data_IF_169059479408
#
_entry.id   IF_169059479408
#
_cell.length_a   1.000
_cell.length_b   1.000
_cell.length_c   1.000
_cell.angle_alpha   90.00
_cell.angle_beta   90.00
_cell.angle_gamma   90.00
#
_symmetry.space_group_name_H-M   'P 1'
#
loop_
_entity.id
_entity.type
_entity.pdbx_description
1 polymer ?
#
# COMPACT_ATOMS: atom_id res chain seq x y z
N UNK A 1 3.80 0.60 -20.01
CA UNK A 1 3.17 1.22 -20.95
C UNK A 1 2.24 2.88 -19.96
N UNK A 2 1.83 3.38 -20.21
CA UNK A 2 1.86 5.14 -19.64
C UNK A 2 0.70 5.70 -19.45
N UNK A 3 0.38 6.86 -19.13
CA UNK A 3 -0.21 7.84 -18.80
C UNK A 3 -1.29 6.89 -20.21
N UNK A 4 -0.71 7.97 -21.57
CA UNK A 4 -1.15 7.91 -22.97
C UNK A 4 -1.82 6.76 -23.00
N UNK A 5 -1.36 5.77 -23.42
CA UNK A 5 -1.95 3.98 -23.57
C UNK A 5 -2.98 3.46 -22.31
N UNK A 6 -3.00 4.12 -21.27
CA UNK A 6 -3.98 3.90 -20.07
C UNK A 6 -4.95 4.96 -20.21
N UNK A 7 -4.67 5.91 -20.71
CA UNK A 7 -6.19 6.70 -21.22
C UNK A 7 -7.01 6.18 -22.41
N UNK A 8 -6.44 5.55 -23.06
CA UNK A 8 -7.38 4.55 -24.10
C UNK A 8 -7.81 3.21 -23.82
N UNK A 9 -7.36 2.94 -22.58
CA UNK A 9 -8.27 2.08 -21.56
C UNK A 9 -9.81 2.45 -20.92
N UNK A 10 -9.09 3.68 -20.36
CA UNK A 10 -9.99 4.76 -19.53
C UNK A 10 -11.51 5.23 -20.43
N UNK A 11 -11.23 5.60 -21.36
CA UNK A 11 -11.88 6.00 -22.66
C UNK A 11 -13.12 5.08 -22.77
N UNK A 12 -12.35 3.73 -23.41
CA UNK A 12 -13.39 2.50 -23.76
C UNK A 12 -14.17 1.83 -22.32
N UNK A 13 -13.78 2.02 -20.84
CA UNK A 13 -14.46 1.79 -19.62
C UNK A 13 -15.55 2.99 -19.83
N UNK A 14 -15.45 4.24 -19.78
CA UNK A 14 -16.31 5.21 -19.85
C UNK A 14 -17.61 5.14 -20.32
N UNK A 15 -16.61 4.87 -21.81
CA UNK A 15 -17.80 4.56 -23.24
C UNK A 15 -18.96 3.30 -23.03
N UNK A 16 -18.52 2.10 -22.48
CA UNK A 16 -19.38 0.69 -21.98
C UNK A 16 -20.05 1.13 -20.93
N UNK A 17 -19.36 2.00 -19.67
CA UNK A 17 -19.98 2.19 -18.69
C UNK A 17 -20.87 3.92 -18.46
N UNK A 18 -20.76 4.43 -19.70
CA UNK A 18 -21.48 6.00 -20.23
C UNK A 18 -21.57 7.00 -18.77
N UNK A 19 -20.49 6.78 -18.05
CA UNK A 19 -20.14 7.84 -16.73
C UNK A 19 -18.89 8.00 -16.71
N UNK A 20 -18.23 9.45 -16.20
CA UNK A 20 -16.73 9.51 -16.02
C UNK A 20 -16.33 8.38 -15.25
N UNK A 21 -14.76 8.21 -15.38
CA UNK A 21 -13.74 7.97 -14.43
C UNK A 21 -12.99 8.43 -13.74
N UNK A 22 -12.77 8.58 -13.18
CA UNK A 22 -11.01 8.53 -11.64
C UNK A 22 -10.74 7.77 -11.28
N UNK A 23 -9.55 7.95 -11.35
CA UNK A 23 -8.95 6.32 -10.16
C UNK A 23 -7.70 6.92 -9.64
N UNK A 24 -7.48 6.07 -8.66
CA UNK A 24 -6.42 6.51 -7.30
C UNK A 24 -6.09 4.92 -7.04
N UNK A 25 -4.74 4.92 -7.32
CA UNK A 25 -3.56 4.07 -7.07
C UNK A 25 -2.75 4.09 -6.38
N UNK A 26 -2.19 3.05 -5.41
CA UNK A 26 -0.95 3.18 -4.50
C UNK A 26 -0.32 2.21 -4.99
N UNK A 27 0.79 2.48 -5.26
CA UNK A 27 1.85 1.23 -5.33
C UNK A 27 1.87 0.36 -3.93
N UNK A 28 1.69 -0.92 -4.22
CA UNK A 28 2.08 -2.04 -3.38
C UNK A 28 3.26 -2.82 -3.91
N UNK A 29 4.23 -1.96 -4.23
CA UNK A 29 5.45 -2.80 -4.33
C UNK A 29 5.70 -3.15 -2.80
N UNK A 30 6.47 -4.58 -2.72
CA UNK A 30 7.24 -4.58 -1.93
C UNK A 30 8.59 -3.75 -1.68
N UNK A 31 8.33 -3.49 -0.02
CA UNK A 31 9.73 -2.10 -0.01
C UNK A 31 9.62 -0.94 -0.59
N UNK A 32 8.55 -0.86 -1.04
CA UNK A 32 8.47 0.52 -1.88
C UNK A 32 6.71 1.31 -2.01
N UNK A 33 6.29 0.86 -1.29
CA UNK A 33 4.59 0.90 -1.09
C UNK A 33 4.61 2.33 -0.57
N UNK A 34 3.19 2.33 -1.40
CA UNK A 34 2.55 3.76 -0.56
C UNK A 34 0.97 3.97 0.26
N UNK A 35 0.67 4.42 0.91
CA UNK A 35 -0.43 4.35 1.74
C UNK A 35 -1.43 6.00 1.03
N UNK A 36 -2.63 5.51 1.27
CA UNK A 36 -3.59 6.70 0.91
C UNK A 36 -3.53 7.48 2.17
N UNK A 37 -3.26 8.81 1.57
CA UNK A 37 -2.87 10.09 2.40
C UNK A 37 -3.75 11.02 2.13
N UNK A 38 -3.57 12.20 3.22
CA UNK A 38 -4.36 13.34 2.93
C UNK A 38 -3.50 14.15 1.66
N UNK A 39 -2.74 13.82 1.50
CA UNK A 39 -1.74 14.85 0.20
C UNK A 39 -2.51 14.80 -1.09
N UNK A 40 -3.31 13.14 -1.33
CA UNK A 40 -4.54 12.97 -2.17
C UNK A 40 -5.37 14.01 -2.67
N UNK A 41 -6.07 14.19 -2.03
CA UNK A 41 -6.88 15.24 -1.39
C UNK A 41 -6.96 16.80 -2.89
N UNK A 42 -6.15 17.43 -2.37
CA UNK A 42 -5.70 18.14 -3.43
C UNK A 42 -5.68 17.64 -5.63
N UNK A 43 -5.04 16.70 -5.59
CA UNK A 43 -4.96 15.99 -6.63
C UNK A 43 -6.38 15.49 -7.37
N UNK A 44 -6.73 15.09 -6.20
CA UNK A 44 -8.52 14.55 -6.35
C UNK A 44 -9.08 15.91 -6.91
N UNK A 45 -9.30 16.79 -6.18
CA UNK A 45 -9.70 17.92 -6.44
C UNK A 45 -9.90 18.28 -8.27
N UNK A 46 -8.65 18.52 -8.66
CA UNK A 46 -8.03 19.22 -9.39
C UNK A 46 -8.95 18.09 -10.99
N UNK A 47 -8.80 17.10 -10.44
CA UNK A 47 -9.05 16.17 -11.52
C UNK A 47 -11.09 16.14 -11.74
N UNK A 48 -11.24 16.59 -10.52
CA UNK A 48 -13.06 16.54 -10.43
C UNK A 48 -13.48 17.86 -11.18
N UNK A 49 -12.58 18.95 -10.85
CA UNK A 49 -12.82 20.23 -11.47
C UNK A 49 -12.97 19.69 -13.89
N UNK A 50 -12.23 19.03 -13.68
CA UNK A 50 -12.22 18.67 -15.31
C UNK A 50 -13.08 18.01 -15.79
N UNK A 51 -13.87 16.67 -15.06
CA UNK A 51 -15.46 16.54 -15.08
C UNK A 51 -16.19 17.10 -15.73
N UNK A 52 -16.43 16.97 -16.90
CA UNK A 52 -18.10 18.51 -17.28
C UNK A 52 -19.15 17.89 -15.81
N UNK A 53 -19.30 19.78 -16.10
CA UNK A 53 -20.67 19.98 -15.07
C UNK A 53 -22.02 19.15 -15.50
N UNK A 54 -23.03 19.07 -14.52
CA UNK A 54 -24.07 17.72 -14.87
C UNK A 54 -24.19 16.31 -15.01
N UNK A 55 -22.85 15.94 -14.77
CA UNK A 55 -22.25 14.44 -14.79
C UNK A 55 -23.17 13.93 -13.04
N UNK A 56 -24.20 13.10 -13.22
CA UNK A 56 -24.80 12.78 -12.14
C UNK A 56 -24.59 11.87 -11.40
N UNK A 57 -23.34 10.75 -12.16
CA UNK A 57 -22.73 9.68 -11.42
C UNK A 57 -21.60 9.79 -12.25
N UNK A 58 -20.56 8.90 -11.35
CA UNK A 58 -18.91 8.57 -11.65
C UNK A 58 -18.92 7.28 -11.47
N UNK A 59 -18.01 6.68 -12.03
CA UNK A 59 -16.86 5.41 -11.63
C UNK A 59 -15.53 6.05 -10.85
N UNK A 60 -15.42 5.77 -9.48
CA UNK A 60 -14.32 5.76 -8.79
C UNK A 60 -13.46 4.32 -9.13
N UNK A 61 -12.68 4.07 -9.50
CA UNK A 61 -11.68 2.98 -9.29
C UNK A 61 -10.35 3.29 -8.70
N UNK A 62 -10.21 2.54 -7.53
CA UNK A 62 -9.10 2.32 -6.49
C UNK A 62 -8.03 1.20 -6.54
N UNK A 63 -7.42 1.28 -6.62
CA UNK A 63 -6.38 0.20 -5.94
C UNK A 63 -4.88 0.30 -5.07
N UNK A 64 -5.49 -0.16 -3.96
CA UNK A 64 -4.67 0.20 -2.64
C UNK A 64 -4.83 -0.66 -1.66
N UNK A 65 -3.80 -0.86 -0.93
CA UNK A 65 -3.16 -1.53 0.58
C UNK A 65 -3.99 -0.64 1.74
N UNK A 66 -4.47 0.61 1.54
CA UNK A 66 -5.02 1.44 2.32
C UNK A 66 -4.44 2.50 3.05
N UNK A 67 -4.59 2.99 4.16
CA UNK A 67 -3.86 4.29 5.03
C UNK A 67 -4.65 5.04 5.75
N UNK A 68 -4.81 6.08 5.60
CA UNK A 68 -5.22 7.30 6.76
C UNK A 68 -6.96 6.90 6.59
N UNK A 69 -8.00 6.92 7.26
CA UNK A 69 -9.21 6.07 6.77
C UNK A 69 -10.29 7.74 6.72
N UNK A 70 -9.10 8.31 7.79
CA UNK A 70 -10.10 9.81 7.61
C UNK A 70 -10.17 10.47 5.82
N UNK A 71 -8.57 10.36 5.45
CA UNK A 71 -8.88 10.39 3.75
C UNK A 71 -9.94 9.78 3.24
N UNK A 72 -10.12 8.56 3.21
CA UNK A 72 -11.43 7.63 2.49
C UNK A 72 -12.46 8.55 2.93
N UNK A 73 -12.78 9.36 3.97
CA UNK A 73 -14.17 9.94 4.57
C UNK A 73 -13.97 11.17 3.48
N UNK A 74 -12.69 11.82 3.29
CA UNK A 74 -12.79 13.34 2.76
C UNK A 74 -13.32 12.92 1.18
N UNK A 75 -12.26 11.47 0.59
CA UNK A 75 -12.45 12.00 -1.10
C UNK A 75 -13.60 10.89 -1.02
N UNK A 76 -14.52 9.94 -0.19
CA UNK A 76 -16.38 10.00 -0.38
C UNK A 76 -17.20 11.13 -0.37
N UNK A 77 -16.60 11.75 0.49
CA UNK A 77 -17.50 13.37 0.63
C UNK A 77 -17.14 14.18 -0.77
N UNK A 78 -16.19 14.65 -1.46
CA UNK A 78 -15.71 15.11 -2.21
C UNK A 78 -16.78 14.50 -3.56
N UNK A 79 -16.72 12.97 -3.65
CA UNK A 79 -17.69 12.51 -4.66
C UNK A 79 -19.10 12.54 -4.44
N UNK A 80 -19.50 12.51 -3.49
CA UNK A 80 -20.94 12.55 -2.59
C UNK A 80 -21.41 14.56 -3.10
N UNK A 81 -20.62 14.76 -2.42
CA UNK A 81 -21.26 16.80 -2.87
C UNK A 81 -21.52 16.80 -4.45
N UNK A 82 -20.86 15.64 -5.37
CA UNK A 82 -20.91 16.41 -6.92
C UNK A 82 -21.80 14.94 -7.65
N UNK A 83 -21.83 13.91 -7.19
CA UNK A 83 -22.36 13.04 -8.05
C UNK A 83 -23.53 12.37 -6.65
N UNK A 84 -24.83 11.85 -7.81
CA UNK A 84 -25.85 11.50 -7.40
C UNK A 84 -25.50 9.90 -6.80
N UNK A 85 -24.85 9.72 -7.88
CA UNK A 85 -24.19 8.40 -8.10
C UNK A 85 -22.92 8.00 -7.50
N UNK A 86 -22.38 7.08 -7.36
CA UNK A 86 -20.76 6.78 -6.77
C UNK A 86 -20.60 5.52 -6.95
N UNK A 87 -19.87 4.61 -8.06
CA UNK A 87 -19.78 3.54 -8.21
C UNK A 87 -17.82 3.12 -8.01
N UNK A 88 -17.75 2.15 -7.02
CA UNK A 88 -16.25 2.00 -7.01
C UNK A 88 -15.86 0.85 -7.94
N UNK A 89 -14.91 0.46 -8.32
CA UNK A 89 -14.62 -0.55 -9.56
C UNK A 89 -13.19 -0.74 -8.84
N UNK A 90 -13.20 -1.72 -8.61
CA UNK A 90 -11.96 -2.34 -8.30
C UNK A 90 -11.57 -3.93 -9.07
N UNK A 91 -10.57 -3.50 -9.77
CA UNK A 91 -9.67 -4.30 -10.40
C UNK A 91 -8.64 -5.50 -9.76
N UNK A 92 -8.33 -5.08 -8.81
CA UNK A 92 -7.37 -5.77 -7.97
C UNK A 92 -7.99 -5.57 -6.15
N UNK A 93 -6.77 -5.03 -5.61
CA UNK A 93 -7.00 -4.84 -3.79
C UNK A 93 -7.23 -3.64 -3.90
N UNK A 94 -8.31 -3.56 -2.60
CA UNK A 94 -8.72 -2.27 -1.63
C UNK A 94 -8.56 -2.44 -0.35
N UNK A 95 -7.51 -2.46 0.56
CA UNK A 95 -7.62 -2.79 2.32
C UNK A 95 -8.05 -1.73 2.85
N UNK A 96 -7.82 -1.85 4.16
CA UNK A 96 -8.03 -1.42 5.07
C UNK A 96 -9.00 0.11 4.58
N UNK A 97 -8.29 1.34 4.78
CA UNK A 97 -9.13 2.53 4.61
C UNK A 97 -9.05 2.54 3.04
N UNK A 98 -8.83 1.71 2.25
CA UNK A 98 -9.47 1.75 1.06
C UNK A 98 -10.74 0.73 0.82
N UNK A 99 -10.99 -0.32 1.80
CA UNK A 99 -12.08 -1.22 1.90
C UNK A 99 -13.02 0.04 2.71
N UNK A 100 -13.04 0.94 3.59
CA UNK A 100 -13.92 1.85 3.91
C UNK A 100 -14.00 3.02 3.08
N UNK A 101 -13.31 3.23 1.90
CA UNK A 101 -13.77 4.03 0.93
C UNK A 101 -14.80 3.49 0.17
N UNK A 102 -14.33 2.05 -0.34
CA UNK A 102 -15.42 1.40 -0.63
C UNK A 102 -16.87 1.23 -0.26
N UNK A 103 -16.74 0.97 1.05
CA UNK A 103 -17.87 0.90 1.62
C UNK A 103 -19.21 2.36 1.51
N UNK A 104 -18.67 3.08 0.99
CA UNK A 104 -19.24 4.39 0.78
C UNK A 104 -20.13 4.34 -0.61
N UNK A 105 -19.93 2.98 -1.66
CA UNK A 105 -20.53 3.33 -3.17
C UNK A 105 -21.39 2.66 -2.93
N UNK A 106 -22.84 2.89 -4.03
CA UNK A 106 -24.09 2.82 -4.34
C UNK A 106 -23.66 1.40 -4.91
N UNK A 107 -22.52 1.19 -5.93
CA UNK A 107 -22.18 0.22 -6.97
C UNK A 107 -20.70 -0.38 -6.31
N UNK A 108 -20.59 -1.98 -6.25
CA UNK A 108 -19.09 -2.35 -5.95
C UNK A 108 -19.21 -3.28 -7.31
N UNK A 109 -18.14 -2.74 -8.24
CA UNK A 109 -18.00 -3.38 -9.51
C UNK A 109 -16.43 -4.28 -8.95
N UNK A 110 -16.59 -5.65 -9.07
CA UNK A 110 -15.54 -6.37 -8.24
C UNK A 110 -15.08 -7.08 -9.47
N UNK A 111 -14.02 -7.08 -10.07
CA UNK A 111 -13.12 -8.40 -10.91
C UNK A 111 -12.99 -9.12 -9.91
N UNK A 112 -13.05 -10.34 -10.93
CA UNK A 112 -12.88 -12.05 -10.23
C UNK A 112 -12.01 -12.34 -9.43
N UNK A 113 -10.77 -11.58 -9.91
CA UNK A 113 -9.27 -11.55 -9.03
C UNK A 113 -8.96 -10.54 -7.77
N UNK A 114 -10.51 -9.24 -7.73
CA UNK A 114 -10.38 -8.53 -6.66
C UNK A 114 -10.81 -8.92 -5.28
N UNK A 115 -10.44 -7.76 -4.41
CA UNK A 115 -10.81 -8.31 -3.25
C UNK A 115 -11.00 -6.90 -2.31
N UNK A 116 -11.62 -7.07 -0.88
CA UNK A 116 -11.43 -6.23 0.19
C UNK A 116 -11.00 -6.65 1.28
N UNK A 117 -10.25 -5.57 2.18
CA UNK A 117 -9.47 -6.06 2.90
C UNK A 117 -10.41 -6.39 4.56
N UNK A 118 -10.39 -6.87 5.66
CA UNK A 118 -10.83 -6.13 6.85
C UNK A 118 -10.49 -4.60 7.01
N UNK A 119 -10.90 -3.77 8.31
CA UNK A 119 -10.53 -2.30 8.41
C UNK A 119 -10.15 -2.49 9.60
N UNK A 120 -9.76 -3.41 10.40
CA UNK A 120 -8.68 -2.95 11.71
C UNK A 120 -7.75 -2.45 11.62
N UNK A 121 -7.41 -1.90 12.77
CA UNK A 121 -6.40 -0.79 12.66
C UNK A 121 -5.57 -1.39 12.98
N UNK A 122 -4.23 -1.25 12.35
CA UNK A 122 -3.29 -2.09 12.50
C UNK A 122 -1.86 -0.24 13.66
N UNK A 123 -1.79 -0.64 14.31
CA UNK A 123 -0.87 0.55 15.51
C UNK A 123 0.86 -0.24 15.50
N UNK A 124 1.71 0.70 16.08
CA UNK A 124 2.97 0.59 16.27
C UNK A 124 3.24 1.44 17.81
N UNK A 125 3.94 0.44 18.32
CA UNK A 125 4.56 1.48 19.64
C UNK A 125 5.95 1.47 20.16
N UNK A 126 6.90 2.16 19.88
CA UNK A 126 8.43 1.69 20.59
C UNK A 126 8.09 0.83 21.60
N UNK A 127 8.94 -0.43 21.51
CA UNK A 127 9.06 -1.31 22.99
C UNK A 127 10.42 -1.21 23.24
N UNK A 128 10.78 -1.42 24.46
CA UNK A 128 12.29 -1.67 24.86
C UNK A 128 12.40 -3.31 25.21
N UNK A 129 13.35 -3.50 24.19
CA UNK A 129 14.00 -4.81 24.77
C UNK A 129 15.00 -5.13 25.65
N UNK A 130 14.68 -6.70 26.24
CA UNK A 130 15.70 -6.74 27.38
C UNK A 130 16.96 -6.72 27.41
N UNK A 131 17.68 -6.28 26.05
CA UNK A 131 19.13 -6.04 25.58
C UNK A 131 18.93 -4.57 25.72
N UNK A 132 17.87 -3.80 26.19
CA UNK A 132 18.16 -2.48 26.00
C UNK A 132 18.04 -1.71 24.43
N UNK A 133 17.85 -2.34 23.39
CA UNK A 133 17.43 -1.69 22.57
C UNK A 133 15.84 -1.32 22.19
N UNK A 134 15.65 -0.63 21.36
CA UNK A 134 14.13 0.34 21.10
C UNK A 134 13.98 -0.17 19.77
N UNK A 135 12.63 -1.16 19.58
CA UNK A 135 12.36 -1.92 18.56
C UNK A 135 10.62 -1.18 18.47
N UNK A 136 10.40 -1.83 17.47
CA UNK A 136 8.77 -1.50 16.97
C UNK A 136 7.56 -2.30 17.18
N UNK A 137 7.26 -2.30 18.19
CA UNK A 137 5.98 -3.36 18.46
C UNK A 137 4.38 -3.30 17.62
N UNK A 138 5.05 -3.74 16.60
CA UNK A 138 3.17 -3.81 16.33
C UNK A 138 2.07 -4.54 16.33
N UNK A 139 0.93 -3.95 16.86
CA UNK A 139 -0.32 -4.95 17.17
C UNK A 139 -1.78 -3.97 16.87
N UNK A 140 -2.72 -5.03 16.86
CA UNK A 140 -3.68 -4.47 16.77
C UNK A 140 -4.77 -4.09 17.94
N UNK A 141 -5.74 -3.51 17.89
CA UNK A 141 -7.22 -3.84 18.90
C UNK A 141 -7.25 -5.28 19.22
N UNK A 142 -7.31 -5.65 18.39
CA UNK A 142 -7.72 -7.40 18.51
C UNK A 142 -7.04 -8.24 19.23
N UNK A 143 -5.65 -7.80 19.19
CA UNK A 143 -4.62 -8.75 20.23
C UNK A 143 -4.72 -8.05 21.23
N UNK A 144 -4.84 -6.93 21.88
CA UNK A 144 -5.58 -6.81 22.79
C UNK A 144 -6.87 -7.64 24.18
N UNK A 145 -7.75 -7.37 22.72
CA UNK A 145 -8.61 -8.61 23.15
C UNK A 145 -8.90 -9.80 22.98
N UNK A 146 -7.91 -10.27 22.44
CA UNK A 146 -7.76 -12.00 22.36
C UNK A 146 -7.18 -11.74 23.44
N UNK A 147 -5.98 -11.36 23.79
CA UNK A 147 -5.36 -11.71 25.38
C UNK A 147 -6.13 -11.22 26.16
N UNK A 148 -6.87 -10.77 26.25
CA UNK A 148 -7.58 -10.70 27.65
C UNK A 148 -8.53 -12.11 27.64
N UNK A 149 -9.28 -12.19 26.49
CA UNK A 149 -10.15 -13.39 26.47
C UNK A 149 -9.57 -14.68 26.87
N UNK A 150 -8.23 -14.84 26.36
CA UNK A 150 -7.47 -15.79 26.60
C UNK A 150 -7.15 -16.27 27.67
N UNK A 151 -7.07 -15.18 28.65
CA UNK A 151 -7.22 -14.73 30.30
C UNK A 151 -8.53 -15.69 31.11
N UNK A 152 -9.32 -14.95 30.23
CA UNK A 152 -10.92 -15.27 31.04
C UNK A 152 -11.21 -16.47 30.40
N UNK A 153 -11.33 -17.10 29.17
CA UNK A 153 -12.05 -18.00 28.69
C UNK A 153 -11.16 -19.26 28.90
N UNK A 154 -10.07 -19.49 28.12
CA UNK A 154 -8.86 -20.59 28.38
C UNK A 154 -8.50 -20.63 29.50
N UNK A 155 -7.34 -19.71 29.89
CA UNK A 155 -7.09 -19.68 31.56
C UNK A 155 -7.79 -19.64 32.65
N UNK A 156 -8.89 -19.23 32.65
CA UNK A 156 -10.35 -19.00 33.27
C UNK A 156 -9.31 -18.25 34.31
N UNK A 157 -9.04 -17.51 34.43
CA UNK A 157 -8.11 -16.32 35.27
C UNK A 157 -9.00 -15.11 36.34
N UNK A 158 -8.61 -15.89 37.42
CA UNK A 158 -10.03 -15.40 38.63
C UNK A 158 -9.51 -13.52 38.60
N UNK A 159 -10.20 -12.54 39.43
CA UNK A 159 -9.96 -11.58 39.65
C UNK A 159 -8.63 -10.75 40.12
N UNK A 160 -7.79 -11.92 41.31
CA UNK A 160 -6.47 -11.54 42.00
C UNK A 160 -5.24 -11.96 40.64
N UNK A 161 -5.40 -12.77 39.76
CA UNK A 161 -5.00 -13.40 38.77
C UNK A 161 -4.80 -12.36 37.38
N UNK A 162 -6.01 -12.02 36.92
CA UNK A 162 -6.41 -10.76 35.91
C UNK A 162 -5.54 -9.78 36.55
N UNK A 163 -5.22 -8.85 37.81
CA UNK A 163 -4.69 -7.81 38.74
C UNK A 163 -3.05 -8.60 38.39
N UNK A 164 -2.59 -9.44 38.11
CA UNK A 164 -1.08 -9.63 37.93
C UNK A 164 -1.05 -9.82 36.45
N UNK A 165 -1.85 -10.15 35.68
CA UNK A 165 -1.71 -10.58 34.51
C UNK A 165 -1.67 -9.32 33.17
N UNK A 166 -2.31 -8.04 33.94
CA UNK A 166 -2.62 -7.13 33.10
C UNK A 166 -1.53 -5.70 32.98
N UNK A 167 -0.73 -5.91 33.83
CA UNK A 167 0.62 -4.77 34.26
C UNK A 167 1.93 -5.43 33.29
N UNK A 168 1.95 -6.76 32.59
CA UNK A 168 3.18 -7.28 31.81
C UNK A 168 2.13 -6.39 30.36
N UNK A 169 0.76 -6.34 30.02
CA UNK A 169 0.73 -5.72 28.83
C UNK A 169 0.65 -4.47 28.93
N UNK A 170 0.45 -3.75 29.86
CA UNK A 170 0.50 -2.37 29.36
C UNK A 170 2.11 -1.92 30.18
N UNK A 171 2.64 -2.77 30.42
CA UNK A 171 4.44 -2.66 30.32
C UNK A 171 5.15 -2.61 28.77
N UNK A 172 4.46 -3.57 28.18
CA UNK A 172 4.61 -3.82 26.96
C UNK A 172 4.09 -2.79 26.22
N UNK A 173 2.95 -2.74 25.81
CA UNK A 173 2.40 -1.80 24.92
C UNK A 173 2.28 -0.31 25.27
N UNK A 174 2.15 0.10 26.50
CA UNK A 174 2.13 1.25 27.18
C UNK A 174 0.28 1.59 27.27
N UNK A 175 -0.08 2.07 28.19
CA UNK A 175 -1.22 2.15 29.00
C UNK A 175 -2.17 3.63 27.72
N UNK A 176 -1.29 4.34 27.16
CA UNK A 176 -1.63 5.24 26.53
C UNK A 176 -2.40 4.95 25.31
N UNK A 177 -0.75 3.90 24.82
CA UNK A 177 -1.61 3.37 23.08
C UNK A 177 -2.82 2.47 23.33
N UNK A 178 -2.57 1.81 24.60
CA UNK A 178 -4.01 1.11 24.56
C UNK A 178 -4.95 1.61 24.52
N UNK A 179 -5.03 3.00 25.13
CA UNK A 179 -6.23 4.00 25.06
C UNK A 179 -6.51 4.21 23.24
N UNK A 180 -5.17 4.79 22.68
CA UNK A 180 -5.20 4.92 21.45
C UNK A 180 -5.68 3.76 20.17
N UNK A 181 -5.76 2.52 20.71
CA UNK A 181 -6.26 1.46 20.38
C UNK A 181 -7.44 1.10 20.08
N UNK A 182 -7.85 1.38 21.34
CA UNK A 182 -9.40 1.69 21.69
C UNK A 182 -10.27 2.57 20.51
N UNK A 183 -9.68 3.55 20.70
CA UNK A 183 -10.31 5.29 19.70
C UNK A 183 -9.72 4.99 18.47
N UNK A 184 -8.95 4.07 17.73
CA UNK A 184 -8.99 3.62 16.53
C UNK A 184 -9.85 3.02 16.17
N UNK A 185 -10.42 1.39 17.00
CA UNK A 185 -11.20 0.37 16.61
C UNK A 185 -12.37 1.21 16.82
N UNK A 186 -12.74 1.93 17.50
CA UNK A 186 -13.99 2.90 17.29
C UNK A 186 -14.57 3.99 16.34
N UNK A 187 -13.12 4.35 15.91
CA UNK A 187 -12.98 5.17 14.54
C UNK A 187 -13.41 4.43 13.33
N UNK A 188 -12.67 3.58 13.34
CA UNK A 188 -12.84 2.69 12.31
C UNK A 188 -14.23 1.74 11.94
N UNK A 189 -14.98 1.69 12.64
CA UNK A 189 -16.20 1.00 13.26
C UNK A 189 -17.00 2.22 12.77
N UNK A 190 -16.67 3.37 13.59
CA UNK A 190 -18.11 4.50 13.01
C UNK A 190 -17.58 4.66 11.62
N UNK A 191 -16.59 4.66 11.02
CA UNK A 191 -16.03 5.25 9.64
C UNK A 191 -17.00 4.23 8.59
N UNK A 192 -17.03 3.13 9.28
CA UNK A 192 -17.52 1.78 8.33
C UNK A 192 -19.26 2.17 8.42
N UNK A 193 -19.72 2.07 9.56
CA UNK A 193 -21.40 2.86 9.84
C UNK A 193 -21.71 3.84 8.87
N UNK A 194 -20.67 5.11 8.76
CA UNK A 194 -21.24 5.96 8.00
C UNK A 194 -21.00 5.81 6.75
N UNK A 195 -20.11 5.23 5.93
CA UNK A 195 -20.25 4.98 4.83
C UNK A 195 -21.35 4.04 4.25
N UNK A 196 -21.65 2.88 4.59
CA UNK A 196 -22.86 1.89 4.76
C UNK A 196 -23.88 2.48 4.59
N UNK A 197 -24.32 3.60 5.69
CA UNK A 197 -25.49 4.26 5.96
C UNK A 197 -25.87 5.59 4.69
N UNK A 198 -25.17 5.51 4.17
CA UNK A 198 -25.36 6.56 2.34
C UNK A 198 -26.00 5.65 1.49
N UNK A 199 -26.35 5.01 1.69
CA UNK A 199 -26.86 3.69 0.89
C UNK A 199 -27.14 2.51 0.93
N UNK A 200 -27.35 2.30 2.22
CA UNK A 200 -28.39 0.82 2.84
C UNK A 200 -28.93 1.72 4.30
N UNK A 201 -30.04 1.31 4.01
CA UNK A 201 -31.19 2.10 5.62
C UNK A 201 -31.47 0.98 6.38
N UNK A 202 -30.85 0.25 6.44
CA UNK A 202 -31.34 -1.27 7.35
C UNK A 202 -30.23 -1.30 8.01
N UNK A 203 -30.21 -0.69 9.18
CA UNK A 203 -29.12 -0.42 10.45
C UNK A 203 -28.95 -1.79 10.87
N UNK A 204 -29.57 -2.96 10.89
CA UNK A 204 -29.26 -4.33 11.61
C UNK A 204 -28.23 -4.77 10.24
N UNK A 205 -28.58 -4.67 8.82
CA UNK A 205 -27.23 -4.64 8.31
C UNK A 205 -26.04 -4.11 8.18
N UNK A 206 -26.30 -2.55 8.24
CA UNK A 206 -25.10 -1.81 8.44
C UNK A 206 -24.09 -2.17 9.76
N UNK A 207 -24.84 -3.07 10.92
CA UNK A 207 -23.56 -2.82 11.96
C UNK A 207 -23.35 -4.64 11.89
N UNK A 208 -23.62 -5.15 10.88
CA UNK A 208 -23.60 -6.44 10.83
C UNK A 208 -22.54 -6.88 9.78
N UNK A 209 -22.15 -6.06 8.29
CA UNK A 209 -21.43 -5.53 7.68
C UNK A 209 -19.55 -4.45 8.76
N UNK A 210 -20.29 -3.86 8.92
CA UNK A 210 -19.42 -2.97 9.93
C UNK A 210 -18.34 -3.94 10.81
N UNK A 211 -19.07 -5.07 12.13
CA UNK A 211 -18.37 -6.02 12.93
C UNK A 211 -17.62 -6.83 12.06
N UNK A 212 -18.33 -7.37 10.97
CA UNK A 212 -17.24 -8.62 10.11
C UNK A 212 -16.29 -7.76 9.93
N UNK A 213 -16.26 -6.71 8.99
CA UNK A 213 -14.94 -6.41 8.40
C UNK A 213 -14.01 -5.92 9.31
N UNK A 214 -14.41 -5.03 10.65
CA UNK A 214 -13.65 -4.94 12.20
C UNK A 214 -13.07 -5.81 13.04
N UNK A 215 -13.86 -7.14 13.16
CA UNK A 215 -13.34 -7.69 14.02
C UNK A 215 -14.10 -9.38 13.68
N UNK A 216 -14.08 -9.64 12.36
CA UNK A 216 -14.66 -10.86 12.04
C UNK A 216 -13.32 -11.94 11.79
N UNK A 217 -12.77 -11.31 11.23
CA UNK A 217 -11.55 -11.73 10.22
C UNK A 217 -9.88 -11.85 11.14
N UNK A 218 -9.61 -13.16 11.65
CA UNK A 218 -7.98 -13.29 12.09
C UNK A 218 -7.22 -12.48 11.61
N UNK A 219 -7.09 -12.33 10.57
CA UNK A 219 -5.88 -11.51 10.01
C UNK A 219 -5.95 -10.44 8.75
N UNK A 220 -5.15 -9.39 9.50
CA UNK A 220 -5.24 -8.11 8.23
C UNK A 220 -5.46 -8.36 6.75
N UNK A 221 -4.47 -8.86 6.36
CA UNK A 221 -4.72 -10.03 4.85
C UNK A 221 -5.56 -10.62 4.51
N UNK A 222 -7.08 -10.93 5.43
CA UNK A 222 -7.46 -11.61 4.98
C UNK A 222 -8.28 -11.04 3.11
N UNK A 223 -8.99 -11.84 2.35
CA UNK A 223 -8.90 -11.71 1.06
C UNK A 223 -10.56 -11.85 0.88
N UNK A 224 -11.61 -10.41 0.80
CA UNK A 224 -12.84 -10.94 1.15
C UNK A 224 -12.82 -10.40 -1.04
N UNK A 225 -13.24 -11.96 -1.03
CA UNK A 225 -13.78 -11.83 -2.71
C UNK A 225 -15.68 -11.48 -3.21
N UNK A 226 -14.89 -11.34 -4.18
CA UNK A 226 -16.42 -10.80 -4.60
C UNK A 226 -17.90 -11.57 -4.18
N UNK A 227 -17.70 -13.21 -4.33
CA UNK A 227 -18.99 -13.16 -3.86
C UNK A 227 -19.23 -13.41 -2.04
N UNK A 228 -18.05 -13.51 -1.41
CA UNK A 228 -18.18 -13.22 -0.06
C UNK A 228 -18.32 -11.85 0.16
N UNK A 229 -18.12 -10.88 -0.49
CA UNK A 229 -18.83 -9.32 -0.27
C UNK A 229 -20.04 -9.51 -0.70
N UNK A 230 -20.72 -10.25 -1.82
CA UNK A 230 -22.00 -9.72 -1.72
C UNK A 230 -22.95 -11.14 -0.96
N UNK A 231 -22.80 -12.17 -0.23
CA UNK A 231 -23.09 -12.70 0.41
C UNK A 231 -23.40 -11.85 1.59
N UNK A 232 -22.30 -11.01 2.48
CA UNK A 232 -22.03 -9.85 3.35
C UNK A 232 -23.40 -8.89 2.91
N UNK A 233 -23.88 -8.42 1.87
CA UNK A 233 -24.71 -7.58 1.53
C UNK A 233 -23.91 -6.50 1.07
N UNK A 234 -23.02 -6.63 0.40
CA UNK A 234 -22.28 -5.74 0.04
C UNK A 234 -23.48 -5.29 -1.78
N UNK A 235 -23.33 -3.94 -2.27
CA UNK A 235 -23.95 -3.84 -3.44
C UNK A 235 -22.80 -4.24 -4.65
N UNK A 236 -22.47 -5.38 -4.60
CA UNK A 236 -21.43 -6.09 -5.52
C UNK A 236 -22.45 -6.36 -6.65
N UNK A 237 -21.77 -5.65 -8.01
CA UNK A 237 -22.31 -5.78 -9.35
C UNK A 237 -20.48 -6.29 -10.13
N UNK A 238 -21.18 -7.74 -11.05
CA UNK A 238 -20.30 -8.41 -11.65
C UNK A 238 -20.48 -7.62 -12.84
N UNK A 239 -19.53 -7.40 -13.38
CA UNK A 239 -19.18 -6.34 -14.63
C UNK A 239 -19.36 -7.52 -16.17
N UNK A 240 -19.66 -7.14 -17.31
CA UNK A 240 -19.52 -8.17 -18.52
C UNK A 240 -18.23 -8.14 -18.37
N UNK A 241 -18.01 -9.52 -19.30
CA UNK A 241 -16.36 -9.41 -19.99
C UNK A 241 -15.94 -8.88 -19.96
N UNK A 242 -16.35 -7.78 -21.20
CA UNK A 242 -15.12 -7.05 -21.71
C UNK A 242 -14.88 -5.76 -20.74
N UNK A 243 -15.47 -5.12 -19.91
CA UNK A 243 -15.50 -4.44 -18.89
C UNK A 243 -14.40 -5.62 -17.85
N UNK A 244 -14.86 -6.58 -17.64
CA UNK A 244 -14.03 -7.33 -16.70
C UNK A 244 -12.41 -7.39 -17.36
N UNK A 245 -11.93 -7.51 -18.70
CA UNK A 245 -11.05 -7.55 -19.22
C UNK A 245 -10.18 -6.23 -19.19
N UNK A 246 -11.06 -4.95 -19.35
CA UNK A 246 -11.02 -3.58 -19.51
C UNK A 246 -10.02 -3.37 -17.92
N UNK A 247 -11.06 -3.50 -16.94
CA UNK A 247 -10.39 -3.30 -15.82
C UNK A 247 -9.03 -3.86 -15.36
N UNK A 248 -8.98 -5.07 -15.63
CA UNK A 248 -8.13 -6.28 -15.56
C UNK A 248 -6.44 -5.54 -16.20
N UNK A 249 -6.54 -5.33 -17.33
CA UNK A 249 -5.63 -4.33 -18.09
C UNK A 249 -5.09 -3.14 -18.12
N UNK A 250 -5.86 -2.26 -17.15
CA UNK A 250 -5.43 -1.11 -16.37
C UNK A 250 -4.67 -1.43 -14.98
N UNK A 251 -5.57 -2.45 -14.02
CA UNK A 251 -4.44 -2.81 -13.35
C UNK A 251 -2.65 -3.75 -13.90
N UNK A 252 -2.87 -4.45 -15.01
CA UNK A 252 -1.57 -4.79 -15.52
C UNK A 252 -0.59 -4.07 -15.65
N UNK A 253 -1.42 -2.40 -16.31
CA UNK A 253 -0.58 -1.89 -16.60
C UNK A 253 0.05 -0.96 -15.60
N UNK A 254 -0.97 -0.17 -14.66
CA UNK A 254 -0.11 -0.10 -13.42
C UNK A 254 1.04 -1.09 -12.38
N UNK A 255 0.55 -2.13 -12.45
CA UNK A 255 1.35 -2.82 -11.61
C UNK A 255 2.87 -2.76 -12.78
N UNK A 256 3.04 -3.01 -13.77
CA UNK A 256 4.10 -2.82 -15.08
C UNK A 256 5.01 -1.44 -14.33
N UNK A 257 4.46 -0.43 -14.55
CA UNK A 257 4.75 0.84 -14.17
C UNK A 257 5.11 1.28 -12.91
N UNK A 258 4.61 0.80 -11.79
CA UNK A 258 5.21 0.65 -10.73
C UNK A 258 5.97 -0.73 -10.38
N UNK A 259 6.13 -1.35 -11.10
CA UNK A 259 6.44 -2.77 -10.59
C UNK A 259 6.12 -3.18 -9.48
N UNK A 260 5.07 -3.28 -9.20
CA UNK A 260 4.59 -4.07 -7.85
C UNK A 260 4.69 -5.72 -8.36
N UNK A 261 5.72 -6.07 -8.53
CA UNK A 261 5.96 -7.53 -8.82
C UNK A 261 7.00 -7.99 -8.74
N UNK A 262 7.86 -6.90 -8.46
CA UNK A 262 9.51 -6.88 -8.35
C UNK A 262 10.09 -5.93 -6.79
N UNK A 263 10.05 -6.93 -5.67
CA UNK A 263 10.90 -5.98 -4.20
C UNK A 263 11.64 -5.14 -4.80
N UNK A 264 11.18 -4.01 -4.15
CA UNK A 264 12.78 -3.05 -3.86
C UNK A 264 13.65 -3.59 -3.62
N UNK A 265 14.97 -3.41 -4.43
CA UNK A 265 16.30 -3.42 -4.01
C UNK A 265 17.08 -2.54 -4.31
N UNK A 266 17.66 -1.85 -3.46
CA UNK A 266 18.70 -0.85 -3.86
C UNK A 266 19.80 -1.25 -5.06
N UNK A 267 20.58 -2.63 -4.75
CA UNK A 267 21.20 -3.19 -5.25
C UNK A 267 20.83 -3.25 -6.78
N UNK A 268 19.32 -4.13 -6.88
CA UNK A 268 19.05 -4.69 -7.90
C UNK A 268 18.92 -3.60 -9.46
N UNK A 269 18.08 -1.79 -8.36
CA UNK A 269 17.81 -0.96 -9.27
C UNK A 269 19.54 -0.26 -9.90
N UNK A 270 20.62 -0.83 -8.72
CA UNK A 270 21.87 -0.34 -9.35
C UNK A 270 22.20 -1.09 -10.60
N UNK A 271 22.37 -2.54 -10.43
CA UNK A 271 22.16 -3.38 -11.60
C UNK A 271 21.38 -3.44 -12.64
N UNK A 272 20.12 -2.80 -12.56
CA UNK A 272 19.41 -2.81 -14.00
C UNK A 272 19.82 -1.49 -14.58
N UNK A 273 20.57 -0.60 -14.21
CA UNK A 273 21.44 0.31 -14.78
C UNK A 273 22.14 0.07 -15.70
N UNK A 274 22.35 0.27 -17.15
CA UNK A 274 23.17 -0.21 -18.05
C UNK A 274 24.67 0.14 -17.67
N UNK A 275 24.93 1.78 -17.21
CA UNK A 275 25.82 2.30 -17.21
C UNK A 275 26.36 2.06 -15.72
N UNK A 276 25.51 2.27 -14.53
CA UNK A 276 26.38 1.92 -13.32
C UNK A 276 26.78 0.12 -13.06
N UNK A 277 25.72 -0.75 -13.69
CA UNK A 277 25.99 -2.55 -13.91
C UNK A 277 27.68 -2.67 -14.92
N UNK A 278 27.67 -1.53 -15.79
CA UNK A 278 29.22 -2.18 -16.62
C UNK A 278 29.89 -1.26 -15.28
N UNK A 279 29.93 -0.25 -15.21
CA UNK A 279 30.62 0.54 -14.10
C UNK A 279 31.15 -0.26 -12.63
N UNK A 280 29.99 -0.89 -12.51
CA UNK A 280 30.85 -2.11 -11.12
C UNK A 280 31.22 -3.57 -11.74
N UNK A 281 30.99 -3.96 -12.87
CA UNK A 281 31.56 -5.27 -13.39
C UNK A 281 32.43 -4.84 -14.24
N UNK A 282 33.33 -3.67 -14.67
CA UNK A 282 34.26 -3.45 -15.17
C UNK A 282 36.27 -3.82 -14.63
N UNK A 283 35.47 -4.57 -13.99
CA UNK A 283 36.81 -5.93 -13.32
C UNK A 283 37.52 -7.07 -14.34
N UNK A 284 38.45 -6.81 -14.41
CA UNK A 284 39.15 -8.19 -14.92
C UNK A 284 38.70 -9.19 -13.73
N UNK A 285 38.43 -10.37 -14.72
CA UNK A 285 38.63 -11.44 -13.97
C UNK A 285 39.34 -12.22 -13.40
N UNK A 286 40.21 -12.49 -12.31
CA UNK A 286 41.35 -12.93 -12.03
C UNK A 286 41.02 -14.39 -11.46
N UNK A 287 41.63 -15.01 -12.14
CA UNK A 287 41.47 -16.50 -11.77
C UNK A 287 42.71 -16.58 -11.22
N UNK A 288 42.90 -16.67 -10.07
CA UNK A 288 44.01 -17.35 -9.41
C UNK A 288 44.02 -18.98 -8.89
N UNK A 289 45.47 -19.72 -9.46
CA UNK A 289 45.26 -20.62 -9.27
C UNK A 289 45.09 -21.48 -7.70
N UNK A 290 44.81 -22.15 -8.11
CA UNK A 290 43.38 -23.08 -6.54
C UNK A 290 44.67 -23.24 -5.21
N UNK A 291 46.32 -23.80 -5.96
CA UNK A 291 47.21 -23.68 -5.37
C UNK A 291 48.15 -22.98 -4.53
N UNK A 292 47.57 -21.62 -5.03
CA UNK A 292 48.31 -20.53 -4.59
C UNK A 292 47.92 -19.98 -2.79
N UNK A 293 49.16 -20.14 -2.42
CA UNK A 293 49.11 -19.73 -0.93
C UNK A 293 48.44 -18.43 -0.45
N UNK A 294 47.17 -18.49 0.50
CA UNK A 294 46.63 -17.07 0.97
C UNK A 294 47.56 -15.90 1.03
N UNK A 295 48.64 -15.62 1.56
CA UNK A 295 49.32 -14.49 1.56
C UNK A 295 49.87 -13.85 -0.10
N UNK A 296 50.13 -14.60 -0.43
CA UNK A 296 50.31 -14.65 -2.14
C UNK A 296 49.10 -13.82 -3.03
N UNK A 297 47.80 -14.60 -2.74
CA UNK A 297 46.65 -14.37 -3.42
C UNK A 297 46.62 -13.02 -3.01
N UNK A 298 46.43 -12.45 -1.35
CA UNK A 298 46.16 -11.38 -0.51
C UNK A 298 47.18 -10.34 -1.53
N UNK A 299 48.94 -10.23 -1.81
CA UNK A 299 49.39 -9.76 -2.45
C UNK A 299 48.96 -9.42 -3.46
N UNK A 300 48.43 -10.08 -4.66
CA UNK A 300 48.08 -10.17 -6.05
C UNK A 300 46.77 -9.25 -5.71
N UNK A 301 45.56 -9.69 -4.63
CA UNK A 301 44.44 -8.96 -4.73
C UNK A 301 44.76 -7.44 -4.74
N UNK A 302 45.55 -6.79 -3.61
CA UNK A 302 46.37 -5.40 -3.06
C UNK A 302 47.08 -4.98 -4.13
N UNK A 303 47.84 -6.06 -5.41
CA UNK A 303 48.71 -4.97 -6.48
C UNK A 303 47.41 -5.02 -7.38
N UNK A 304 46.70 -5.52 -7.42
CA UNK A 304 45.46 -5.25 -8.62
C UNK A 304 44.37 -3.96 -8.40
N UNK A 305 44.00 -4.52 -6.85
CA UNK A 305 43.20 -3.06 -6.25
C UNK A 305 44.10 -1.70 -6.10
N UNK A 306 45.05 -1.53 -6.20
CA UNK A 306 46.42 -0.37 -6.14
C UNK A 306 45.91 0.07 -7.79
N UNK A 307 45.72 -1.00 -8.47
CA UNK A 307 46.14 -0.80 -10.25
C UNK A 307 44.50 -0.37 -10.76
N UNK A 308 43.96 -1.15 -9.99
CA UNK A 308 42.40 -0.60 -10.64
C UNK A 308 42.22 0.62 -9.96
N UNK A 309 41.55 1.63 -10.27
CA UNK A 309 41.01 2.86 -9.88
C UNK A 309 39.95 2.22 -9.23
N UNK A 310 40.15 2.22 -8.04
CA UNK A 310 39.00 1.98 -6.84
C UNK A 310 37.68 2.51 -7.75
N UNK A 311 36.02 2.38 -7.92
CA UNK A 311 35.62 3.12 -8.81
C UNK A 311 35.39 4.05 -7.58
N UNK A 312 35.39 5.23 -7.56
CA UNK A 312 34.77 6.31 -7.04
C UNK A 312 32.81 6.25 -7.09
N UNK A 313 32.93 6.86 -6.03
CA UNK A 313 31.20 6.79 -5.61
C UNK A 313 30.84 7.60 -6.75
N UNK A 314 30.03 6.93 -7.54
CA UNK A 314 28.87 7.60 -8.22
C UNK A 314 27.66 7.80 -7.59
N UNK A 315 26.61 8.03 -8.91
CA UNK A 315 25.41 8.17 -8.31
C UNK A 315 24.29 7.75 -9.03
N UNK A 316 23.05 7.05 -9.09
CA UNK A 316 22.02 6.76 -9.81
C UNK A 316 21.21 7.40 -9.42
N UNK A 317 20.51 8.45 -10.26
CA UNK A 317 19.03 8.83 -9.74
C UNK A 317 17.99 7.83 -9.70
N UNK A 318 16.66 7.09 -9.30
CA UNK A 318 15.57 6.68 -9.47
C UNK A 318 15.09 7.45 -8.78
N UNK A 319 13.73 7.22 -10.25
CA UNK A 319 12.43 7.71 -9.83
C UNK A 319 11.25 6.81 -9.63
N UNK A 320 10.87 6.62 -8.82
CA UNK A 320 9.94 5.78 -7.81
C UNK A 320 8.37 5.84 -8.05
N UNK A 321 7.10 5.58 -8.54
CA UNK A 321 5.68 6.12 -8.65
C UNK A 321 5.20 5.50 -7.75
N UNK A 322 4.88 6.29 -6.77
CA UNK A 322 4.31 5.66 -5.72
C UNK A 322 2.87 5.76 -5.86
N UNK A 323 2.01 6.86 -6.24
CA UNK A 323 0.57 6.85 -6.51
C UNK A 323 0.64 7.17 -7.65
N UNK A 324 -0.58 7.55 -8.13
CA UNK A 324 -1.41 7.82 -9.51
C UNK A 324 -2.84 8.20 -9.41
N UNK A 325 -3.73 9.17 -10.14
CA UNK A 325 -4.55 10.15 -9.45
C UNK A 325 -4.77 10.65 -11.00
N UNK A 326 -5.68 9.20 -12.01
CA UNK A 326 -5.90 9.93 -13.80
C UNK A 326 -7.45 9.57 -13.77
N UNK A 327 -7.38 10.73 -14.86
CA UNK A 327 -8.91 10.32 -15.64
C UNK A 327 -8.89 10.24 -17.20
N UNK A 328 -9.66 10.76 -18.23
CA UNK A 328 -9.71 10.77 -19.55
C UNK A 328 -9.08 11.99 -19.58
N UNK A 329 -8.97 13.29 -18.84
CA UNK A 329 -8.40 14.41 -18.67
C UNK A 329 -6.92 14.47 -18.44
N UNK A 330 -7.03 14.47 -17.16
CA UNK A 330 -5.44 14.50 -17.08
C UNK A 330 -5.09 13.48 -16.13
N UNK A 331 -3.20 13.63 -15.51
CA UNK A 331 -3.38 12.95 -15.00
C UNK A 331 -1.70 13.48 -13.84
N UNK A 332 -1.97 13.22 -12.66
CA UNK A 332 -1.01 13.34 -11.63
C UNK A 332 -0.56 11.62 -11.25
N UNK A 333 0.74 12.09 -10.73
CA UNK A 333 1.67 11.12 -10.38
C UNK A 333 2.48 11.46 -8.86
N UNK A 334 2.02 10.97 -7.99
CA UNK A 334 3.20 10.96 -7.03
C UNK A 334 4.73 9.90 -6.98
N UNK A 335 5.49 10.34 -7.18
CA UNK A 335 7.07 10.34 -7.01
C UNK A 335 8.04 10.44 -5.73
N UNK A 336 8.83 8.99 -5.49
CA UNK A 336 9.53 9.74 -4.98
C UNK A 336 10.69 9.55 -5.50
N UNK A 337 11.74 10.47 -5.71
CA UNK A 337 13.08 10.46 -6.08
C UNK A 337 14.07 9.94 -4.82
N UNK A 338 15.08 9.29 -5.62
CA UNK A 338 15.85 8.76 -4.88
C UNK A 338 17.37 8.96 -5.30
N UNK A 339 18.41 8.80 -4.60
CA UNK A 339 19.77 8.60 -4.80
C UNK A 339 20.44 7.73 -4.43
N UNK A 340 20.94 7.05 -5.37
CA UNK A 340 21.24 5.88 -4.52
C UNK A 340 23.28 6.10 -4.74
N UNK A 341 23.81 5.98 -4.24
CA UNK A 341 25.51 5.97 -4.11
C UNK A 341 26.56 4.64 -4.41
N UNK A 342 27.03 4.68 -5.01
CA UNK A 342 27.59 3.15 -5.51
C UNK A 342 28.87 3.35 -5.98
N UNK A 343 30.03 2.52 -4.89
CA UNK A 343 31.07 2.47 -5.61
C UNK A 343 31.53 0.62 -4.98
N UNK A 344 33.18 0.49 -4.92
CA UNK A 344 33.23 -0.60 -4.27
C UNK A 344 34.32 -0.23 -3.17
N UNK A 345 34.26 -0.53 -2.26
CA UNK A 345 35.54 -0.59 -1.38
C UNK A 345 36.39 -1.60 -1.55
N UNK A 346 37.54 -1.07 -0.41
CA UNK A 346 39.20 -1.90 -0.71
C UNK A 346 38.77 -3.18 -0.99
N UNK A 347 38.13 -3.75 -1.00
CA UNK A 347 38.08 -5.24 -0.49
C UNK A 347 37.27 -5.92 -1.92
N UNK A 348 37.00 -4.83 -2.92
CA UNK A 348 36.05 -4.74 -3.83
C UNK A 348 34.52 -4.61 -3.79
N UNK A 349 34.31 -5.51 -2.46
CA UNK A 349 32.86 -5.08 -2.02
C UNK A 349 31.80 -4.27 -2.93
N UNK A 350 30.54 -4.42 -3.40
CA UNK A 350 30.00 -3.50 -3.72
C UNK A 350 29.22 -2.96 -2.19
N UNK A 351 29.16 -1.57 -2.77
CA UNK A 351 28.27 -0.42 -1.59
C UNK A 351 27.52 0.07 -2.23
N UNK A 352 26.15 0.19 -1.14
CA UNK A 352 25.23 1.15 -1.83
C UNK A 352 24.83 1.91 -0.55
N UNK A 353 24.44 3.43 -0.92
CA UNK A 353 23.67 4.18 -0.07
C UNK A 353 22.91 4.81 -0.65
N UNK A 354 21.54 4.75 -0.07
CA UNK A 354 20.26 5.00 -0.75
C UNK A 354 19.94 6.51 0.07
N UNK A 355 19.38 7.80 -0.77
CA UNK A 355 19.92 8.97 0.61
C UNK A 355 18.19 9.55 -0.72
N UNK A 356 16.96 9.64 0.25
CA UNK A 356 15.89 10.51 -0.29
C UNK A 356 16.16 11.84 -0.45
N UNK A 357 15.56 12.16 -2.02
CA UNK A 357 16.10 13.61 -2.24
C UNK A 357 14.85 14.55 -2.31
N UNK A 358 13.59 13.60 -2.42
CA UNK A 358 12.52 14.34 -2.28
C UNK A 358 11.18 13.29 -2.54
N UNK A 359 10.04 13.85 -1.99
CA UNK A 359 8.83 13.44 -3.24
C UNK A 359 7.45 14.21 -3.05
N UNK A 360 6.67 14.03 -4.11
CA UNK A 360 5.85 14.87 -3.95
C UNK A 360 4.56 14.33 -5.66
N UNK A 361 3.65 15.35 -5.73
CA UNK A 361 3.01 14.75 -6.73
C UNK A 361 3.11 15.77 -7.84
N UNK A 362 3.07 15.40 -8.94
CA UNK A 362 3.82 16.21 -10.44
C UNK A 362 2.54 15.88 -11.82
N UNK A 363 2.12 16.92 -12.20
CA UNK A 363 1.40 16.57 -13.50
C UNK A 363 2.01 15.82 -14.60
N UNK A 364 1.85 14.66 -14.90
CA UNK A 364 2.29 13.90 -15.84
C UNK A 364 2.32 14.39 -17.40
#
# INVERSE_FOLDING_TARGET
MGYTERKLLFDKIVQKRQRPLLTYVTSIRPGMGSQMAGDSIRPIIDQLELIPQGEKSIDFMIISNGGDPITSLRIMGLLRERFEKVSVLLPYVAYSAATILSLGADELVMHPYSNIGPVDPQLSAPHRTPSGATEQLEFSPEDIVNYIEFLKADVKADKEQMKTAIPPLMEQVGALNIGRSKRSQRLSFSLSEKMLSSHIKDNKKIKGIAKALNSSYYHHGYAVGRLEAKKMGLPVTIPDKDVEGLLWKVWLDYEAEMKCNEPFNVVNEVLADPNASKAINSFPIINLPANLPDPQKQAIYNQIASQVNVIQQQTLSVKCMLASIESSYAAKVFYNDISIAYWRDANLNLKVNLTPKGSGWIKY
#
